data_IF_429168143292
#
_entry.id   IF_429168143292
#
_cell.length_a   1.000
_cell.length_b   1.000
_cell.length_c   1.000
_cell.angle_alpha   90.00
_cell.angle_beta   90.00
_cell.angle_gamma   90.00
#
_symmetry.space_group_name_H-M   'P 1'
#
loop_
_entity.id
_entity.type
_entity.pdbx_description
1 polymer ?
#
# COMPACT_ATOMS: atom_id res chain seq x y z
N UNK A 1 12.05 -7.91 -33.82
CA UNK A 1 13.39 -7.62 -32.24
C UNK A 1 12.27 -6.82 -31.74
N UNK A 2 11.11 -6.05 -31.46
CA UNK A 2 10.44 -5.49 -29.82
C UNK A 2 10.18 -6.14 -28.77
N UNK A 3 9.82 -7.78 -29.41
CA UNK A 3 9.48 -9.09 -28.29
C UNK A 3 10.75 -9.01 -27.12
N UNK A 4 11.68 -8.53 -27.49
CA UNK A 4 13.22 -9.28 -26.41
C UNK A 4 12.58 -8.85 -24.96
N UNK A 5 12.61 -6.92 -25.20
CA UNK A 5 12.38 -6.65 -23.82
C UNK A 5 11.56 -6.98 -22.81
N UNK A 6 10.04 -7.46 -23.68
CA UNK A 6 8.62 -7.67 -23.08
C UNK A 6 8.75 -9.45 -22.64
N UNK A 7 10.21 -10.01 -23.28
CA UNK A 7 10.27 -11.74 -22.98
C UNK A 7 10.57 -11.83 -21.70
N UNK A 8 11.69 -10.72 -21.20
CA UNK A 8 12.32 -10.47 -20.03
C UNK A 8 11.56 -9.89 -19.11
N UNK A 9 10.50 -8.63 -19.01
CA UNK A 9 9.44 -8.78 -18.39
C UNK A 9 8.83 -9.83 -18.13
N UNK A 10 8.11 -10.46 -18.71
CA UNK A 10 7.43 -11.58 -18.69
C UNK A 10 8.24 -12.94 -17.45
N UNK A 11 9.56 -13.06 -17.59
CA UNK A 11 10.40 -14.00 -17.16
C UNK A 11 10.09 -13.94 -15.74
N UNK A 12 10.94 -12.41 -15.88
CA UNK A 12 10.92 -12.12 -14.28
C UNK A 12 9.91 -11.74 -13.54
N UNK A 13 8.33 -11.64 -14.08
CA UNK A 13 7.07 -12.25 -13.01
C UNK A 13 7.32 -13.48 -12.88
N UNK A 14 7.34 -14.44 -13.76
CA UNK A 14 7.23 -15.91 -13.52
C UNK A 14 8.54 -16.27 -12.53
N UNK A 15 9.37 -15.89 -12.68
CA UNK A 15 10.43 -15.96 -11.81
C UNK A 15 10.18 -15.34 -10.16
N UNK A 16 9.61 -14.45 -10.32
CA UNK A 16 9.29 -13.90 -8.86
C UNK A 16 8.20 -15.07 -8.04
N UNK A 17 7.46 -15.51 -8.26
CA UNK A 17 6.66 -16.44 -7.83
C UNK A 17 7.89 -18.05 -7.36
N UNK A 18 8.40 -18.48 -7.93
CA UNK A 18 9.70 -19.19 -7.92
C UNK A 18 10.59 -18.98 -6.97
N UNK A 19 10.91 -17.64 -6.47
CA UNK A 19 12.09 -17.06 -5.71
C UNK A 19 11.21 -17.20 -4.44
N UNK A 20 9.73 -16.98 -4.84
CA UNK A 20 8.80 -17.08 -3.05
C UNK A 20 8.38 -18.49 -2.66
N UNK A 21 8.70 -19.10 -3.55
CA UNK A 21 8.14 -21.00 -3.69
C UNK A 21 9.44 -21.39 -2.59
N UNK A 22 11.12 -21.15 -2.97
CA UNK A 22 11.91 -21.04 -2.36
C UNK A 22 12.33 -20.72 -1.27
N UNK A 23 12.23 -19.45 -1.13
CA UNK A 23 12.71 -18.68 0.55
C UNK A 23 11.89 -19.27 1.36
N UNK A 24 10.55 -19.24 1.45
CA UNK A 24 10.10 -20.16 2.22
C UNK A 24 10.51 -21.83 3.15
N UNK A 25 11.75 -22.22 2.47
CA UNK A 25 12.39 -23.00 2.71
C UNK A 25 13.96 -22.99 2.96
N UNK A 26 14.27 -23.49 4.74
CA UNK A 26 14.91 -22.94 4.85
C UNK A 26 16.67 -23.59 4.20
N UNK A 27 16.35 -24.98 3.57
CA UNK A 27 17.54 -25.10 3.03
C UNK A 27 17.61 -24.77 1.17
N UNK A 28 17.00 -23.88 0.99
CA UNK A 28 17.27 -23.48 -0.20
C UNK A 28 17.04 -21.67 -0.55
N UNK A 29 17.20 -21.13 0.53
CA UNK A 29 18.01 -20.04 0.99
C UNK A 29 18.58 -19.58 -0.36
N UNK A 30 19.70 -20.53 -0.46
CA UNK A 30 20.85 -20.08 -1.64
C UNK A 30 20.55 -19.85 -3.13
N UNK A 31 19.65 -20.83 -3.16
CA UNK A 31 18.55 -21.17 -5.00
C UNK A 31 17.57 -19.73 -4.51
N UNK A 32 17.34 -19.49 -3.91
CA UNK A 32 16.15 -18.30 -3.83
C UNK A 32 16.84 -16.56 -3.92
N UNK A 33 18.10 -16.89 -3.66
CA UNK A 33 18.66 -15.75 -3.58
C UNK A 33 19.39 -15.38 -5.11
N UNK A 34 20.07 -16.69 -5.56
CA UNK A 34 20.13 -16.61 -6.95
C UNK A 34 19.26 -16.63 -7.99
N UNK A 35 17.81 -16.95 -8.05
CA UNK A 35 16.65 -16.42 -8.47
C UNK A 35 16.30 -14.67 -8.52
N UNK A 36 16.70 -14.43 -7.35
CA UNK A 36 16.18 -13.08 -7.08
C UNK A 36 17.25 -12.20 -8.02
N UNK A 37 18.38 -12.75 -7.63
CA UNK A 37 19.27 -11.72 -8.57
C UNK A 37 19.52 -11.92 -9.88
N UNK A 38 19.58 -13.34 -10.04
CA UNK A 38 19.01 -13.12 -11.93
C UNK A 38 17.83 -12.13 -12.32
N UNK A 39 16.79 -12.29 -11.54
CA UNK A 39 15.49 -11.66 -11.58
C UNK A 39 15.72 -9.93 -11.78
N UNK A 40 16.72 -9.52 -11.28
CA UNK A 40 17.17 -8.00 -10.66
C UNK A 40 17.92 -7.76 -11.38
N UNK A 41 18.58 -8.67 -12.43
CA UNK A 41 20.00 -8.36 -13.27
C UNK A 41 18.96 -8.29 -14.50
N UNK A 42 18.14 -9.05 -14.44
CA UNK A 42 17.16 -8.76 -15.57
C UNK A 42 16.46 -7.65 -16.41
N UNK A 43 16.22 -7.29 -15.38
CA UNK A 43 15.36 -5.25 -15.31
C UNK A 43 16.36 -4.52 -15.64
N UNK A 44 18.13 -4.94 -15.90
CA UNK A 44 19.07 -3.93 -15.59
C UNK A 44 19.20 -3.99 -17.51
N UNK A 45 19.31 -5.29 -17.65
CA UNK A 45 19.25 -6.06 -19.26
C UNK A 45 18.27 -5.12 -20.43
N UNK A 46 16.75 -5.17 -20.08
CA UNK A 46 15.60 -4.67 -20.69
C UNK A 46 15.64 -3.50 -20.64
N UNK A 47 16.37 -2.86 -19.70
CA UNK A 47 16.08 -1.26 -20.33
C UNK A 47 17.01 -0.58 -20.97
N UNK A 48 18.58 -1.56 -21.07
CA UNK A 48 19.47 -1.27 -22.12
C UNK A 48 19.08 -1.50 -23.61
N UNK A 49 18.70 -2.75 -23.73
CA UNK A 49 17.52 -3.56 -25.14
C UNK A 49 17.04 -2.10 -25.28
N UNK A 50 15.47 -1.90 -24.76
CA UNK A 50 14.60 -1.28 -25.09
C UNK A 50 15.18 0.16 -25.82
N UNK A 51 16.46 0.48 -25.16
CA UNK A 51 17.25 1.83 -25.36
C UNK A 51 17.60 2.04 -26.72
N UNK A 52 18.52 0.86 -26.59
CA UNK A 52 19.73 0.48 -28.06
C UNK A 52 18.60 -0.05 -29.51
N UNK A 53 17.19 -0.57 -29.28
CA UNK A 53 16.38 -0.75 -30.26
C UNK A 53 15.46 -0.34 -30.44
N UNK A 54 15.28 1.09 -30.32
CA UNK A 54 14.39 1.91 -29.57
C UNK A 54 12.80 1.24 -29.87
N UNK A 55 13.22 0.13 -28.99
CA UNK A 55 11.68 -1.13 -28.90
C UNK A 55 10.81 -0.91 -27.89
N UNK A 56 10.12 0.86 -28.21
CA UNK A 56 8.77 1.16 -27.54
C UNK A 56 7.78 0.38 -27.88
N UNK A 57 7.30 -0.38 -27.02
CA UNK A 57 5.96 -1.43 -26.97
C UNK A 57 5.49 -0.38 -26.05
N UNK A 58 3.91 -0.22 -26.38
CA UNK A 58 2.74 0.49 -25.21
C UNK A 58 2.68 -0.73 -24.02
N UNK A 59 2.58 -1.47 -24.44
CA UNK A 59 2.53 -3.41 -23.70
C UNK A 59 3.90 -2.96 -22.74
N UNK A 60 5.05 -3.30 -23.17
CA UNK A 60 6.73 -3.29 -22.40
C UNK A 60 6.38 -2.25 -21.27
N UNK A 61 5.84 -0.89 -21.95
CA UNK A 61 6.30 0.74 -20.78
C UNK A 61 4.86 0.73 -19.81
N UNK A 62 4.33 -0.55 -19.69
CA UNK A 62 3.29 -0.32 -18.66
C UNK A 62 3.82 -1.46 -17.92
N UNK A 63 3.67 -2.87 -18.71
CA UNK A 63 4.90 -4.41 -17.92
C UNK A 63 6.10 -3.59 -16.62
N UNK A 64 6.99 -3.23 -17.66
CA UNK A 64 8.31 -2.82 -16.65
C UNK A 64 7.94 -2.13 -15.44
N UNK A 65 7.24 -1.20 -15.39
CA UNK A 65 6.92 -0.55 -13.74
C UNK A 65 6.48 -1.30 -12.63
N UNK A 66 5.18 -2.17 -13.67
CA UNK A 66 4.66 -3.27 -12.85
C UNK A 66 5.65 -4.69 -12.34
N UNK A 67 6.64 -5.30 -13.17
CA UNK A 67 7.38 -5.68 -12.62
C UNK A 67 8.37 -5.85 -11.85
N UNK A 68 8.69 -4.54 -11.80
CA UNK A 68 10.00 -4.26 -10.73
C UNK A 68 8.96 -4.37 -9.62
N UNK A 69 7.81 -3.28 -9.35
CA UNK A 69 7.35 -3.43 -8.20
C UNK A 69 7.14 -4.66 -7.59
N UNK A 70 6.12 -5.66 -8.43
CA UNK A 70 6.07 -7.28 -7.98
C UNK A 70 7.22 -7.69 -7.32
N UNK A 71 8.41 -7.84 -8.10
CA UNK A 71 9.31 -8.54 -7.47
C UNK A 71 10.12 -7.78 -5.98
N UNK A 72 10.09 -6.33 -5.97
CA UNK A 72 10.47 -6.25 -4.64
C UNK A 72 9.51 -6.22 -3.49
N UNK A 73 7.96 -5.51 -4.08
CA UNK A 73 7.21 -5.96 -3.01
C UNK A 73 7.23 -7.42 -2.07
N UNK A 74 6.92 -8.38 -3.39
CA UNK A 74 7.17 -9.41 -2.70
C UNK A 74 8.26 -10.20 -1.98
N UNK A 75 9.17 -9.53 -2.32
CA UNK A 75 10.39 -10.01 -1.55
C UNK A 75 10.40 -9.03 0.05
N UNK A 76 10.36 -8.10 0.47
CA UNK A 76 9.92 -7.35 1.63
C UNK A 76 8.32 -7.86 1.84
N UNK A 77 7.18 -8.39 1.74
CA UNK A 77 6.43 -9.14 2.38
C UNK A 77 7.01 -10.96 2.07
N UNK A 78 7.82 -11.19 1.89
CA UNK A 78 8.45 -12.25 2.46
C UNK A 78 8.86 -12.27 3.28
N UNK A 79 10.10 -11.47 3.55
CA UNK A 79 10.57 -11.12 4.65
C UNK A 79 9.82 -10.58 5.86
N UNK A 80 9.04 -10.08 5.79
CA UNK A 80 7.80 -10.01 6.86
C UNK A 80 6.92 -11.28 7.48
N UNK A 81 7.02 -12.10 6.12
CA UNK A 81 6.05 -13.26 6.85
C UNK A 81 7.11 -14.32 7.57
N UNK A 82 8.39 -14.28 7.07
CA UNK A 82 9.23 -14.67 7.63
C UNK A 82 9.84 -14.08 8.82
N UNK A 83 9.18 -13.12 9.26
CA UNK A 83 9.58 -12.22 11.32
C UNK A 83 10.54 -11.40 10.69
N UNK A 84 11.70 -10.83 9.75
CA UNK A 84 12.57 -10.44 9.80
C UNK A 84 12.36 -8.79 9.58
N UNK A 85 11.22 -8.46 9.26
CA UNK A 85 10.67 -6.95 8.92
C UNK A 85 9.59 -6.48 9.39
N UNK A 86 9.35 -5.44 10.06
CA UNK A 86 8.09 -4.94 10.82
C UNK A 86 7.18 -4.77 9.54
N UNK A 87 5.80 -5.21 10.02
CA UNK A 87 4.83 -4.89 8.62
C UNK A 87 4.50 -3.33 8.64
N UNK A 88 4.52 -2.26 9.41
CA UNK A 88 4.65 -1.02 9.11
C UNK A 88 5.43 -0.49 8.37
N UNK A 89 6.89 -1.27 7.80
CA UNK A 89 7.73 -1.15 7.01
C UNK A 89 6.89 -0.96 5.89
N UNK A 90 7.02 -2.50 5.31
CA UNK A 90 6.48 -3.09 4.20
C UNK A 90 4.87 -2.27 4.05
N UNK A 91 4.23 -1.74 4.94
CA UNK A 91 2.87 -1.01 4.05
C UNK A 91 3.49 0.65 3.70
N UNK A 92 4.25 1.18 4.26
CA UNK A 92 5.07 2.53 3.96
C UNK A 92 5.20 1.94 2.92
N UNK A 93 6.11 1.33 2.24
CA UNK A 93 7.01 1.13 1.10
C UNK A 93 6.11 0.55 -0.18
N UNK A 94 4.83 -0.33 0.47
CA UNK A 94 3.78 -1.00 -0.57
C UNK A 94 3.08 0.16 -0.93
N UNK A 95 2.89 1.32 -0.06
CA UNK A 95 1.50 2.47 -0.02
C UNK A 95 2.30 3.16 -1.35
N UNK A 96 3.48 3.43 -0.86
CA UNK A 96 4.02 4.44 -1.58
C UNK A 96 4.42 4.66 -2.91
N UNK A 97 4.94 3.29 -3.27
CA UNK A 97 5.50 2.56 -4.33
C UNK A 97 4.22 2.21 -5.39
N UNK A 98 2.91 2.48 -4.70
CA UNK A 98 1.90 2.53 -5.63
C UNK A 98 1.29 3.34 -5.78
N UNK A 99 1.22 4.43 -5.03
CA UNK A 99 0.63 6.06 -5.21
C UNK A 99 1.49 6.34 -6.34
N UNK A 100 2.83 6.50 -6.41
CA UNK A 100 3.74 7.24 -7.14
C UNK A 100 3.92 6.32 -8.83
N UNK A 101 3.57 5.27 -8.81
CA UNK A 101 3.48 4.72 -10.07
C UNK A 101 2.25 5.12 -10.55
N UNK A 102 1.23 4.95 -9.89
CA UNK A 102 -0.25 5.63 -10.79
C UNK A 102 -0.20 7.01 -10.59
N UNK A 103 0.21 8.06 -9.76
CA UNK A 103 0.58 8.68 -10.57
C UNK A 103 1.35 9.34 -11.52
N UNK A 104 2.30 8.48 -11.74
CA UNK A 104 3.62 8.53 -12.93
C UNK A 104 2.69 8.05 -14.34
N UNK A 105 2.18 6.95 -14.33
CA UNK A 105 1.06 6.47 -15.50
C UNK A 105 0.35 7.87 -15.74
N UNK A 106 -0.69 8.16 -14.77
CA UNK A 106 -1.20 9.57 -15.33
C UNK A 106 -0.62 10.50 -15.68
N UNK A 107 0.73 10.64 -14.94
CA UNK A 107 1.37 11.83 -16.26
C UNK A 107 1.71 11.62 -17.24
N UNK A 108 2.05 10.42 -17.62
CA UNK A 108 2.09 9.81 -19.13
C UNK A 108 1.28 10.34 -19.85
N UNK A 109 -0.10 9.80 -19.38
CA UNK A 109 -1.45 9.81 -20.13
C UNK A 109 -1.93 11.50 -20.59
N UNK A 110 -1.33 12.64 -19.25
CA UNK A 110 -1.75 13.13 -19.59
C UNK A 110 -0.73 15.02 -20.49
N UNK A 111 0.06 13.56 -21.19
CA UNK A 111 1.50 14.47 -22.31
C UNK A 111 2.36 14.60 -21.31
N UNK A 112 2.67 14.66 -19.92
CA UNK A 112 3.50 15.00 -19.44
C UNK A 112 4.80 14.04 -18.98
N UNK A 113 5.89 14.39 -19.03
CA UNK A 113 7.01 13.12 -18.27
C UNK A 113 7.22 13.72 -16.96
N UNK A 114 7.22 12.91 -16.16
CA UNK A 114 7.86 13.12 -14.93
C UNK A 114 8.86 11.92 -14.96
N UNK A 115 10.02 13.04 -14.99
CA UNK A 115 11.57 12.92 -14.69
C UNK A 115 11.82 12.20 -13.77
N UNK A 116 12.45 10.79 -13.85
CA UNK A 116 12.84 10.23 -12.24
C UNK A 116 13.93 11.14 -11.77
N UNK A 117 13.74 11.73 -10.10
CA UNK A 117 14.62 12.30 -9.57
C UNK A 117 16.21 11.35 -9.33
N UNK A 118 17.18 12.04 -8.71
CA UNK A 118 18.42 11.84 -7.83
C UNK A 118 17.73 10.36 -6.58
N UNK A 119 17.28 11.15 -5.83
CA UNK A 119 16.65 10.90 -4.79
C UNK A 119 15.51 9.90 -4.95
N UNK A 120 14.78 9.52 -5.65
CA UNK A 120 14.23 8.02 -6.13
C UNK A 120 15.01 7.29 -6.87
N UNK A 121 16.64 7.71 -7.20
CA UNK A 121 17.33 6.25 -7.53
C UNK A 121 18.45 5.99 -6.35
N UNK A 122 18.17 7.15 -5.17
CA UNK A 122 19.31 6.23 -4.25
C UNK A 122 18.22 5.80 -2.98
N UNK A 123 16.82 6.10 -3.52
CA UNK A 123 16.46 5.30 -2.78
C UNK A 123 15.70 3.81 -3.15
N UNK A 124 16.04 3.61 -4.60
CA UNK A 124 15.78 2.34 -5.02
C UNK A 124 17.75 1.79 -4.41
N UNK A 125 18.25 2.04 -4.84
CA UNK A 125 19.75 1.60 -4.68
C UNK A 125 19.27 1.33 -3.08
N UNK A 126 19.30 1.46 -2.47
CA UNK A 126 19.44 1.20 -0.98
C UNK A 126 18.43 0.24 -0.44
N UNK A 127 17.44 0.44 -1.20
CA UNK A 127 15.88 -1.08 -0.94
C UNK A 127 16.82 -2.33 -1.49
N UNK A 128 17.52 -2.39 -3.05
CA UNK A 128 18.54 -3.41 -3.60
C UNK A 128 19.24 -4.08 -2.48
N UNK A 129 19.94 -3.00 -2.00
CA UNK A 129 21.02 -3.13 -0.79
C UNK A 129 20.48 -3.87 0.36
N UNK A 130 19.90 -3.09 0.96
CA UNK A 130 18.98 -3.93 2.06
C UNK A 130 18.25 -4.86 2.34
N UNK A 131 17.78 -5.82 0.97
CA UNK A 131 17.72 -6.77 0.39
C UNK A 131 18.26 -7.66 0.41
N UNK A 132 19.34 -7.58 -0.27
CA UNK A 132 20.98 -8.46 0.16
C UNK A 132 21.17 -8.42 1.30
N UNK A 133 21.42 -7.29 1.99
CA UNK A 133 21.74 -7.47 3.72
C UNK A 133 20.95 -8.61 4.23
N UNK A 134 19.16 -8.68 3.52
CA UNK A 134 18.51 -9.70 4.42
C UNK A 134 18.95 -10.99 3.96
N UNK A 135 18.66 -10.88 2.41
CA UNK A 135 20.05 -12.43 2.34
C UNK A 135 20.62 -12.77 3.04
N UNK A 136 21.73 -12.20 3.30
CA UNK A 136 22.85 -12.62 4.10
C UNK A 136 22.62 -12.81 5.50
N UNK A 137 21.72 -11.92 6.16
CA UNK A 137 20.94 -12.68 7.26
C UNK A 137 20.54 -13.57 7.59
N UNK A 138 19.71 -13.91 6.49
CA UNK A 138 19.15 -15.30 6.43
C UNK A 138 19.91 -16.74 6.47
N UNK A 139 20.99 -16.67 5.29
CA UNK A 139 21.98 -17.58 5.28
C UNK A 139 23.02 -17.33 6.64
N UNK A 140 23.34 -16.78 7.12
CA UNK A 140 23.95 -16.53 8.79
C UNK A 140 23.23 -17.22 9.91
N UNK A 141 21.86 -16.87 10.08
CA UNK A 141 21.51 -17.40 10.73
C UNK A 141 20.77 -18.72 10.64
N UNK A 142 20.86 -19.56 9.31
CA UNK A 142 21.16 -20.80 9.05
C UNK A 142 22.27 -21.45 9.23
N UNK A 143 23.07 -21.35 8.96
CA UNK A 143 24.56 -21.80 9.28
C UNK A 143 24.68 -21.96 10.19
N UNK A 144 24.32 -20.48 11.20
CA UNK A 144 25.03 -20.49 12.24
C UNK A 144 24.57 -20.40 13.56
N UNK A 145 23.44 -20.55 13.48
CA UNK A 145 21.70 -20.73 14.68
C UNK A 145 22.31 -20.98 16.03
N UNK A 146 22.98 -21.72 16.41
CA UNK A 146 24.16 -21.98 17.24
C UNK A 146 24.82 -21.48 18.17
N UNK A 147 26.09 -20.60 17.38
CA UNK A 147 27.40 -20.09 17.99
C UNK A 147 27.09 -18.68 18.02
N UNK A 148 26.35 -17.66 17.43
CA UNK A 148 26.54 -16.70 17.65
C UNK A 148 24.99 -15.53 18.06
N UNK A 149 24.69 -15.30 19.24
CA UNK A 149 23.97 -14.41 20.10
C UNK A 149 24.36 -13.47 20.11
N UNK A 150 26.05 -12.60 19.37
CA UNK A 150 26.40 -12.02 19.39
C UNK A 150 25.42 -10.97 17.82
N UNK A 151 25.29 -11.98 16.80
CA UNK A 151 25.06 -11.60 15.55
C UNK A 151 23.26 -11.13 15.56
N UNK A 152 22.67 -11.63 16.56
CA UNK A 152 21.26 -12.07 16.90
C UNK A 152 20.85 -11.00 17.53
N UNK A 153 21.73 -10.40 18.55
CA UNK A 153 22.01 -8.95 19.19
C UNK A 153 22.29 -7.94 18.29
N UNK A 154 23.26 -8.15 17.40
CA UNK A 154 23.54 -7.40 16.56
C UNK A 154 22.36 -6.99 15.18
N UNK A 155 22.13 -7.45 15.07
CA UNK A 155 20.90 -7.46 14.11
C UNK A 155 19.61 -6.48 14.78
N UNK A 156 19.14 -6.99 15.89
CA UNK A 156 17.78 -6.53 16.62
C UNK A 156 18.28 -4.92 16.62
N UNK A 157 19.07 -4.43 16.91
CA UNK A 157 19.11 -2.96 16.29
C UNK A 157 19.82 -2.66 15.18
N UNK A 158 20.29 -3.08 14.46
CA UNK A 158 20.91 -2.54 12.44
C UNK A 158 19.78 -2.66 11.81
N UNK A 159 18.89 -4.00 11.84
CA UNK A 159 17.75 -3.94 11.14
C UNK A 159 16.86 -3.11 11.29
N UNK A 160 16.36 -2.36 12.57
CA UNK A 160 15.26 -1.24 12.91
C UNK A 160 15.82 0.33 11.87
N UNK A 161 16.94 0.00 12.36
CA UNK A 161 17.77 1.46 11.73
C UNK A 161 18.09 1.37 10.17
N UNK A 162 17.99 0.32 9.39
CA UNK A 162 17.96 0.26 7.53
C UNK A 162 16.29 0.32 8.00
N UNK A 163 15.37 -0.16 8.33
CA UNK A 163 14.29 -0.10 7.94
C UNK A 163 13.74 1.69 8.13
N UNK A 164 13.82 2.11 9.26
CA UNK A 164 13.75 3.41 9.77
C UNK A 164 14.47 4.16 8.15
N UNK A 165 15.52 4.11 7.89
CA UNK A 165 16.36 4.62 6.97
C UNK A 165 15.96 4.43 5.57
N UNK A 166 15.46 3.38 5.32
CA UNK A 166 14.62 3.12 3.65
C UNK A 166 13.24 3.82 3.98
N UNK A 167 12.21 3.57 4.84
CA UNK A 167 11.01 3.76 5.15
C UNK A 167 11.16 5.55 4.49
N UNK A 168 12.15 6.33 5.45
CA UNK A 168 12.92 7.72 5.39
C UNK A 168 12.98 8.24 3.81
N UNK A 169 13.38 7.64 2.94
CA UNK A 169 14.63 7.88 2.07
C UNK A 169 13.01 7.44 0.91
N UNK A 170 12.34 6.88 1.18
CA UNK A 170 11.16 6.65 0.44
C UNK A 170 9.95 7.35 0.15
N UNK A 171 9.71 8.11 1.94
CA UNK A 171 8.84 9.10 2.02
C UNK A 171 9.62 10.23 1.46
N UNK A 172 10.87 10.64 1.89
CA UNK A 172 11.59 12.03 0.76
C UNK A 172 11.26 11.66 -0.19
N UNK A 173 11.70 10.66 -1.13
CA UNK A 173 11.22 10.48 -2.68
C UNK A 173 9.91 11.00 -2.69
N UNK A 174 9.00 9.99 -2.55
CA UNK A 174 7.41 10.74 -2.57
C UNK A 174 7.30 11.82 -3.01
N UNK A 175 7.89 13.13 -1.78
CA UNK A 175 7.93 14.34 -1.86
C UNK A 175 8.18 14.76 -2.93
N UNK A 176 9.05 14.44 -3.28
CA UNK A 176 10.13 14.80 -4.35
C UNK A 176 9.20 14.83 -5.22
N UNK A 177 8.54 13.69 -5.67
CA UNK A 177 7.52 13.57 -6.93
C UNK A 177 6.81 14.37 -6.74
N UNK A 178 5.82 14.41 -5.78
CA UNK A 178 4.73 15.27 -5.72
C UNK A 178 5.10 16.99 -6.07
N UNK A 179 5.98 17.34 -5.43
CA UNK A 179 6.91 18.95 -5.80
C UNK A 179 6.67 18.94 -6.75
N UNK A 180 7.62 18.33 -8.27
CA UNK A 180 7.80 18.13 -9.19
C UNK A 180 6.67 17.93 -9.80
N UNK A 181 5.19 17.07 -9.39
CA UNK A 181 3.74 17.05 -10.13
C UNK A 181 3.47 18.69 -9.39
N UNK A 182 3.06 19.54 -8.43
CA UNK A 182 3.05 20.53 -8.65
C UNK A 182 3.24 21.40 -9.40
N UNK A 183 4.21 20.93 -9.98
CA UNK A 183 4.95 22.06 -10.64
C UNK A 183 4.79 22.48 -11.53
N UNK A 184 3.90 21.46 -12.63
CA UNK A 184 3.50 20.80 -13.80
C UNK A 184 2.85 21.10 -14.45
N UNK A 185 1.36 21.29 -13.63
CA UNK A 185 0.00 22.24 -13.60
C UNK A 185 -0.80 21.91 -12.30
N UNK A 186 -0.61 23.15 -11.80
CA UNK A 186 -1.14 23.07 -10.48
C UNK A 186 -2.66 22.47 -10.07
N UNK A 187 -3.44 22.79 -11.17
CA UNK A 187 -5.06 22.61 -10.77
C UNK A 187 -5.54 21.26 -11.06
N UNK A 188 -5.23 20.15 -12.37
CA UNK A 188 -5.51 19.35 -12.90
C UNK A 188 -4.96 17.92 -11.82
N UNK A 189 -3.81 18.11 -11.68
CA UNK A 189 -2.86 17.39 -10.71
C UNK A 189 -2.99 17.15 -9.24
N UNK A 190 -3.25 18.75 -8.55
CA UNK A 190 -3.71 18.68 -7.52
C UNK A 190 -5.25 18.17 -7.24
N UNK A 191 -6.14 18.20 -8.72
CA UNK A 191 -7.25 17.30 -8.20
C UNK A 191 -7.55 15.94 -8.11
N UNK A 192 -6.49 15.58 -9.28
CA UNK A 192 -6.55 13.65 -9.43
C UNK A 192 -5.48 13.16 -8.31
N UNK A 193 -5.08 13.84 -7.20
CA UNK A 193 -3.91 13.01 -6.37
C UNK A 193 -5.01 13.18 -5.24
N UNK A 194 -5.69 14.06 -4.87
CA UNK A 194 -6.95 14.60 -3.87
C UNK A 194 -8.02 13.41 -4.12
N UNK A 195 -8.37 12.90 -5.37
CA UNK A 195 -9.23 12.63 -6.43
C UNK A 195 -8.71 10.93 -6.56
N UNK A 196 -7.49 10.25 -5.84
CA UNK A 196 -6.94 9.23 -6.01
C UNK A 196 -6.88 8.97 -4.76
N UNK A 197 -6.86 9.92 -3.61
CA UNK A 197 -6.82 9.58 -2.39
C UNK A 197 -8.14 9.53 -1.48
N UNK A 198 -9.18 10.04 -2.07
CA UNK A 198 -10.71 10.13 -1.48
C UNK A 198 -11.14 8.83 -2.45
N UNK A 199 -11.19 8.34 -3.36
CA UNK A 199 -11.21 7.21 -3.97
C UNK A 199 -11.05 6.16 -3.57
N UNK A 200 -10.23 6.29 -2.57
CA UNK A 200 -9.09 5.25 -2.30
C UNK A 200 -8.98 3.90 -3.39
N UNK A 201 -7.71 4.53 -3.92
CA UNK A 201 -6.97 3.86 -5.05
C UNK A 201 -7.89 3.70 -6.33
N UNK A 202 -8.57 4.88 -6.41
CA UNK A 202 -9.74 4.79 -7.61
C UNK A 202 -10.54 3.66 -7.40
N UNK A 203 -10.84 2.86 -6.22
CA UNK A 203 -11.57 1.89 -5.81
C UNK A 203 -13.00 2.95 -6.51
N UNK A 204 -13.11 4.30 -5.64
CA UNK A 204 -14.45 4.82 -5.84
C UNK A 204 -15.30 5.21 -6.69
N UNK A 205 -14.18 4.67 -7.82
CA UNK A 205 -14.64 4.91 -9.81
C UNK A 205 -15.42 3.81 -10.21
N UNK A 206 -15.15 2.34 -9.16
CA UNK A 206 -16.24 1.57 -9.61
C UNK A 206 -17.54 1.88 -9.98
N UNK A 207 -18.62 1.38 -11.14
CA UNK A 207 -19.76 2.14 -11.49
C UNK A 207 -20.48 1.20 -10.11
N UNK A 208 -20.46 0.23 -10.06
CA UNK A 208 -21.41 -0.35 -9.05
C UNK A 208 -21.24 -0.68 -7.22
N UNK A 209 -22.02 0.05 -6.46
CA UNK A 209 -21.71 -0.59 -5.36
C UNK A 209 -20.50 0.15 -4.86
N UNK A 210 -19.52 1.50 -5.14
CA UNK A 210 -18.43 1.95 -4.97
C UNK A 210 -18.26 1.73 -3.67
N UNK A 211 -18.79 2.00 -2.58
CA UNK A 211 -18.40 2.33 -1.15
C UNK A 211 -18.65 0.71 -0.76
N UNK A 212 -19.48 -0.27 -0.66
CA UNK A 212 -19.25 -1.19 -0.39
C UNK A 212 -18.26 -2.41 -0.90
N UNK A 213 -17.77 -1.98 -2.11
CA UNK A 213 -16.16 -2.65 -2.82
C UNK A 213 -15.17 -2.18 -1.79
N UNK A 214 -15.35 -0.69 -1.51
CA UNK A 214 -14.13 0.01 -0.64
C UNK A 214 -13.90 -0.62 0.78
N UNK A 215 -15.50 -0.92 1.41
CA UNK A 215 -15.55 -1.14 2.97
C UNK A 215 -15.05 -2.66 3.07
N UNK A 216 -15.34 -3.58 1.94
CA UNK A 216 -15.09 -4.79 1.68
C UNK A 216 -13.36 -5.04 1.23
N UNK A 217 -12.57 -4.11 0.72
CA UNK A 217 -11.64 -4.19 0.66
C UNK A 217 -10.79 -3.81 1.47
N UNK A 218 -11.23 -2.76 2.47
CA UNK A 218 -10.48 -2.34 3.59
C UNK A 218 -10.82 -3.09 4.92
N UNK A 219 -11.70 -4.22 4.84
CA UNK A 219 -12.19 -5.61 5.61
C UNK A 219 -10.90 -6.17 5.44
N UNK A 220 -10.55 -6.41 4.34
CA UNK A 220 -9.84 -7.56 3.71
C UNK A 220 -8.42 -7.08 4.24
N UNK A 221 -7.82 -5.65 3.75
CA UNK A 221 -6.80 -4.99 3.85
C UNK A 221 -6.55 -4.92 5.75
N UNK A 222 -7.55 -5.19 6.65
CA UNK A 222 -7.23 -5.24 8.03
C UNK A 222 -6.91 -6.37 8.12
N UNK A 223 -7.77 -7.69 7.64
CA UNK A 223 -7.23 -8.64 8.45
C UNK A 223 -5.81 -8.89 8.26
N UNK A 224 -4.92 -8.43 6.60
CA UNK A 224 -3.94 -8.11 7.07
C UNK A 224 -3.27 -7.89 7.37
N UNK A 225 -3.48 -6.54 8.13
CA UNK A 225 -2.74 -5.73 9.05
C UNK A 225 -2.12 -6.55 9.96
N UNK A 226 -0.81 -5.94 10.62
CA UNK A 226 -0.62 -6.60 11.99
C UNK A 226 -1.36 -6.34 13.24
N UNK A 227 -0.85 -7.00 14.29
CA UNK A 227 -1.42 -6.22 15.49
C UNK A 227 -0.35 -5.05 15.95
N UNK A 228 -0.78 -3.69 15.94
CA UNK A 228 -0.12 -2.65 16.22
C UNK A 228 -0.83 -2.34 17.51
N UNK A 229 -0.12 -1.52 18.66
CA UNK A 229 -0.67 -1.07 19.81
C UNK A 229 -1.62 -0.31 19.46
N UNK A 230 -2.52 -0.27 20.47
CA UNK A 230 -3.97 0.88 20.21
C UNK A 230 -3.44 1.78 19.74
N UNK A 231 -2.78 2.50 20.87
CA UNK A 231 -2.37 4.07 20.50
C UNK A 231 -1.50 4.75 19.16
N UNK A 232 -0.47 3.50 18.18
CA UNK A 232 -0.32 3.83 16.94
C UNK A 232 -1.42 4.06 16.19
N UNK A 233 -2.28 2.86 15.85
CA UNK A 233 -3.73 2.39 15.64
C UNK A 233 -4.48 3.90 15.31
N UNK A 234 -4.70 4.21 16.56
CA UNK A 234 -5.25 5.41 16.83
C UNK A 234 -4.83 7.08 15.93
N UNK A 235 -3.26 6.72 16.07
CA UNK A 235 -2.54 7.83 15.58
C UNK A 235 -2.87 7.62 13.79
N UNK A 236 -2.93 6.46 13.27
CA UNK A 236 -2.62 6.59 12.17
C UNK A 236 -4.26 6.67 11.59
N UNK A 237 -5.34 6.18 12.35
CA UNK A 237 -6.94 6.61 12.01
C UNK A 237 -7.08 8.06 12.01
N UNK A 238 -6.42 8.28 12.65
CA UNK A 238 -6.32 10.12 13.10
C UNK A 238 -5.92 10.42 11.64
N UNK A 239 -4.85 10.43 11.22
CA UNK A 239 -4.23 10.67 10.04
C UNK A 239 -4.43 10.65 8.79
N UNK A 240 -5.10 9.44 8.55
CA UNK A 240 -6.58 8.73 7.80
C UNK A 240 -7.98 10.06 7.92
N UNK A 241 -7.77 9.94 8.64
CA UNK A 241 -9.53 11.11 9.24
C UNK A 241 -8.98 12.39 8.84
N UNK A 242 -7.87 12.94 9.37
CA UNK A 242 -7.38 14.43 8.62
C UNK A 242 -7.07 14.50 7.01
N UNK A 243 -6.52 13.77 6.84
CA UNK A 243 -6.27 13.49 4.91
C UNK A 243 -7.47 13.40 4.22
N UNK A 244 -8.48 12.75 4.80
CA UNK A 244 -9.84 12.32 4.27
C UNK A 244 -10.75 13.67 4.55
N UNK A 245 -10.53 14.07 5.41
CA UNK A 245 -11.74 15.51 5.60
C UNK A 245 -10.68 16.51 4.75
N UNK A 246 -9.96 16.71 4.69
CA UNK A 246 -9.30 18.08 3.63
C UNK A 246 -9.34 17.47 2.20
N UNK A 247 -8.99 16.13 1.97
CA UNK A 247 -9.05 15.81 0.49
C UNK A 247 -11.05 15.78 -0.16
N UNK A 248 -11.44 15.47 0.71
CA UNK A 248 -13.26 14.91 -0.04
C UNK A 248 -13.82 16.32 0.23
N UNK A 249 -12.95 17.35 1.01
CA UNK A 249 -13.81 18.34 0.89
C UNK A 249 -13.47 19.25 -0.64
N UNK A 250 -11.46 19.22 -1.10
CA UNK A 250 -11.48 20.12 -1.90
C UNK A 250 -12.17 19.05 -2.95
N UNK A 251 -12.22 17.54 -3.17
CA UNK A 251 -12.65 17.06 -4.55
C UNK A 251 -14.68 17.30 -4.48
N UNK A 252 -15.21 17.06 -3.29
CA UNK A 252 -16.34 17.43 -3.37
C UNK A 252 -16.76 19.30 -3.56
N UNK A 253 -15.94 19.92 -3.64
CA UNK A 253 -16.34 21.31 -4.03
C UNK A 253 -15.64 21.29 -5.40
N UNK A 254 -14.67 20.89 -5.68
CA UNK A 254 -14.24 21.17 -7.38
C UNK A 254 -15.45 19.86 -8.28
N UNK A 255 -16.19 19.29 -7.61
CA UNK A 255 -17.25 18.28 -8.28
C UNK A 255 -19.03 18.86 -8.41
N UNK A 256 -19.10 19.93 -7.10
CA UNK A 256 -19.95 20.57 -7.33
C UNK A 256 -21.22 19.78 -6.52
N UNK A 257 -20.79 18.82 -5.78
CA UNK A 257 -21.38 17.92 -5.05
C UNK A 257 -21.13 18.09 -3.56
N UNK A 258 -22.15 17.73 -3.08
CA UNK A 258 -21.88 17.60 -1.31
C UNK A 258 -21.09 16.11 -1.01
N UNK A 259 -21.66 15.40 -0.98
CA UNK A 259 -21.51 13.66 -0.60
C UNK A 259 -21.40 12.84 -2.20
N UNK A 260 -20.46 13.66 -3.37
CA UNK A 260 -19.73 12.11 -4.37
C UNK A 260 -20.01 10.73 -4.24
N UNK A 261 -20.70 10.10 -4.73
CA UNK A 261 -20.29 8.61 -4.13
C UNK A 261 -19.73 8.15 -4.58
N UNK A 262 -18.09 8.64 -5.11
CA UNK A 262 -16.94 7.82 -5.22
C UNK A 262 -16.13 8.65 -4.47
N UNK A 263 -16.07 9.34 -3.41
CA UNK A 263 -15.44 9.74 -2.11
C UNK A 263 -15.90 8.20 -1.26
N UNK A 264 -14.92 7.24 -1.12
CA UNK A 264 -14.76 5.41 -0.64
C UNK A 264 -13.62 5.52 0.55
N UNK A 265 -13.15 7.42 1.22
CA UNK A 265 -12.20 6.76 2.10
C UNK A 265 -12.66 7.23 3.32
N UNK A 266 -13.79 7.70 3.25
CA UNK A 266 -14.68 7.71 4.41
C UNK A 266 -14.97 6.50 5.15
N UNK A 267 -15.61 5.26 4.21
CA UNK A 267 -15.49 3.89 4.06
C UNK A 267 -14.64 2.88 4.67
N UNK A 268 -13.53 3.20 4.26
CA UNK A 268 -11.91 2.29 4.97
C UNK A 268 -11.39 3.03 5.95
N UNK A 269 -12.10 4.31 6.45
CA UNK A 269 -11.77 5.12 7.96
C UNK A 269 -12.64 4.34 9.01
N UNK A 270 -13.81 4.07 8.62
CA UNK A 270 -15.24 3.80 9.22
C UNK A 270 -14.95 2.03 9.57
N UNK A 271 -14.62 1.38 8.52
CA UNK A 271 -14.73 -0.05 8.85
C UNK A 271 -13.16 -0.36 9.01
N UNK A 272 -12.23 0.48 8.91
CA UNK A 272 -10.89 0.01 10.07
C UNK A 272 -11.18 0.40 11.29
N UNK A 273 -11.95 1.75 12.12
CA UNK A 273 -12.54 1.92 12.98
C UNK A 273 -13.56 0.96 13.69
N UNK A 274 -14.07 0.22 13.10
CA UNK A 274 -15.47 -1.15 13.32
C UNK A 274 -14.47 -2.38 13.66
N UNK A 275 -13.30 -2.38 12.81
CA UNK A 275 -12.42 -3.55 12.86
C UNK A 275 -11.15 -3.77 14.68
N UNK A 276 -10.95 -2.58 14.93
CA UNK A 276 -9.90 -2.49 15.46
C UNK A 276 -9.49 -3.18 16.68
N UNK A 277 -10.73 -3.46 17.59
CA UNK A 277 -11.00 -4.01 18.63
C UNK A 277 -11.31 -5.45 18.59
N UNK A 278 -11.66 -6.22 17.14
CA UNK A 278 -11.71 -7.23 17.15
C UNK A 278 -10.39 -8.28 17.08
N UNK A 279 -10.88 -10.03 17.34
CA UNK A 279 -10.45 -10.62 17.27
C UNK A 279 -9.74 -11.13 16.17
N UNK A 280 -8.75 -11.48 15.50
CA UNK A 280 -8.74 -11.97 14.35
C UNK A 280 -8.69 -12.71 13.77
N UNK A 281 -10.64 -12.86 13.39
CA UNK A 281 -11.42 -13.69 13.13
C UNK A 281 -12.27 -13.40 12.11
N UNK A 282 -12.51 -14.25 10.68
CA UNK A 282 -12.93 -13.82 9.63
C UNK A 282 -14.34 -13.84 10.20
N UNK A 283 -14.85 -14.86 10.73
CA UNK A 283 -16.68 -14.42 11.42
C UNK A 283 -16.85 -12.71 11.79
N UNK A 284 -16.18 -12.41 12.78
CA UNK A 284 -16.35 -11.16 13.83
C UNK A 284 -16.18 -10.05 12.35
N UNK A 285 -14.67 -10.19 11.60
CA UNK A 285 -14.82 -9.57 10.40
C UNK A 285 -15.83 -9.41 9.71
N UNK A 286 -16.51 -10.32 9.19
CA UNK A 286 -17.75 -10.49 8.20
C UNK A 286 -18.81 -9.77 9.01
N UNK A 287 -19.20 -10.07 9.62
CA UNK A 287 -20.52 -9.81 10.82
C UNK A 287 -19.99 -8.13 10.61
N UNK A 288 -19.06 -7.72 11.25
CA UNK A 288 -18.86 -6.12 11.31
C UNK A 288 -18.88 -5.44 10.15
N UNK A 289 -18.32 -6.13 9.01
CA UNK A 289 -18.47 -5.74 7.48
C UNK A 289 -20.33 -5.44 7.14
N UNK A 290 -21.19 -6.56 7.42
CA UNK A 290 -22.43 -6.43 7.29
C UNK A 290 -23.39 -5.09 8.17
N UNK A 291 -23.27 -5.31 9.17
CA UNK A 291 -23.39 -4.44 10.39
C UNK A 291 -23.32 -3.08 10.29
N UNK A 292 -21.94 -2.73 9.59
CA UNK A 292 -21.32 -1.53 9.31
C UNK A 292 -22.53 -0.75 8.07
N UNK A 293 -22.06 -1.70 6.95
CA UNK A 293 -22.95 -1.45 5.81
C UNK A 293 -24.24 -0.79 6.32
N UNK A 294 -25.11 -1.53 6.97
CA UNK A 294 -26.68 -1.18 7.45
C UNK A 294 -26.51 -0.10 7.89
N UNK A 295 -25.95 0.56 8.90
CA UNK A 295 -25.79 1.46 9.46
C UNK A 295 -25.13 2.65 8.66
N UNK A 296 -24.13 2.21 7.56
CA UNK A 296 -23.71 3.51 7.01
C UNK A 296 -25.10 3.68 5.65
N UNK A 297 -26.01 2.84 5.16
CA UNK A 297 -27.09 2.49 4.52
C UNK A 297 -28.22 3.39 5.45
N UNK A 298 -28.57 2.98 6.34
CA UNK A 298 -29.69 3.41 6.96
C UNK A 298 -29.61 4.30 7.52
N UNK A 299 -28.54 5.00 8.18
CA UNK A 299 -28.41 6.24 8.75
C UNK A 299 -29.47 6.58 9.68
N UNK A 300 -28.79 6.13 11.17
CA UNK A 300 -30.01 6.01 12.24
C UNK A 300 -29.86 7.38 12.48
N UNK A 301 -30.56 8.21 13.88
CA UNK A 301 -31.16 9.38 13.78
C UNK A 301 -29.15 10.41 14.36
N UNK A 302 -28.65 9.55 15.13
CA UNK A 302 -27.31 10.52 15.15
C UNK A 302 -26.52 11.04 13.69
N UNK A 303 -26.55 9.57 12.67
CA UNK A 303 -25.66 9.99 11.39
C UNK A 303 -26.38 10.92 10.64
N UNK A 304 -27.86 11.17 11.09
CA UNK A 304 -28.50 11.93 9.81
C UNK A 304 -28.48 13.30 10.68
N UNK A 305 -28.05 13.88 11.81
CA UNK A 305 -27.76 15.33 12.55
C UNK A 305 -26.70 15.69 12.03
N UNK A 306 -25.26 14.66 12.01
CA UNK A 306 -23.97 15.05 11.18
C UNK A 306 -23.63 15.11 9.87
N UNK A 307 -24.88 14.76 9.06
CA UNK A 307 -25.02 14.75 7.18
C UNK A 307 -25.44 15.94 6.82
N UNK A 308 -26.07 17.39 8.09
CA UNK A 308 -25.83 18.74 7.93
C UNK A 308 -24.96 19.50 7.97
N UNK A 309 -23.93 18.63 8.38
CA UNK A 309 -22.22 19.38 8.55
C UNK A 309 -21.70 19.57 7.31
N UNK A 310 -21.26 20.86 6.70
CA UNK A 310 -21.20 21.34 5.25
C UNK A 310 -19.54 20.80 4.83
N UNK A 311 -18.97 20.03 3.87
CA UNK A 311 -17.76 20.16 3.64
C UNK A 311 -17.46 18.42 4.27
N UNK A 312 -15.93 18.27 4.20
CA UNK A 312 -15.60 16.62 4.48
C UNK A 312 -15.29 16.14 5.70
N UNK A 313 -15.60 17.40 6.71
CA UNK A 313 -15.96 16.76 7.84
C UNK A 313 -17.70 15.98 7.55
N UNK A 314 -18.36 16.60 7.44
CA UNK A 314 -19.82 15.73 7.39
C UNK A 314 -19.27 14.69 6.51
N UNK A 315 -18.67 14.09 5.36
CA UNK A 315 -18.75 13.63 5.17
C UNK A 315 -17.60 12.38 5.82
N UNK A 316 -16.75 12.54 6.13
CA UNK A 316 -15.94 11.41 7.31
C UNK A 316 -16.35 11.03 8.66
N UNK A 317 -17.39 11.70 9.13
CA UNK A 317 -17.94 11.84 10.43
C UNK A 317 -19.35 11.00 10.29
N UNK A 318 -20.23 10.70 9.33
CA UNK A 318 -21.23 9.83 9.08
C UNK A 318 -20.75 8.65 9.58
N UNK A 319 -19.80 7.73 8.57
CA UNK A 319 -18.85 7.00 8.84
C UNK A 319 -18.44 6.05 10.17
N UNK A 320 -18.12 7.18 10.66
CA UNK A 320 -17.14 6.54 11.69
C UNK A 320 -18.51 6.61 12.80
N UNK A 321 -19.80 7.30 13.09
CA UNK A 321 -20.49 7.27 13.75
C UNK A 321 -21.23 5.76 13.26
N UNK A 322 -21.53 5.05 11.94
CA UNK A 322 -21.91 4.15 11.75
C UNK A 322 -21.24 3.04 11.85
N UNK A 323 -19.56 3.14 12.19
CA UNK A 323 -18.50 2.36 13.16
C UNK A 323 -18.74 2.33 14.38
N UNK A 324 -19.11 3.12 14.88
CA UNK A 324 -19.33 3.28 16.93
C UNK A 324 -20.44 2.54 16.82
N UNK A 325 -21.49 2.54 16.53
CA UNK A 325 -22.87 1.69 16.38
C UNK A 325 -22.59 0.75 16.20
N UNK A 326 -22.02 -0.11 14.81
CA UNK A 326 -21.24 -1.01 14.90
C UNK A 326 -20.40 -2.01 16.24
N UNK A 327 -19.59 -0.98 16.44
CA UNK A 327 -18.87 -1.47 17.64
C UNK A 327 -19.93 -2.03 18.75
N UNK A 328 -20.80 -1.24 19.25
CA UNK A 328 -21.50 -1.79 20.17
C UNK A 328 -22.34 -2.84 20.24
N UNK A 329 -22.62 -3.10 18.92
CA UNK A 329 -23.79 -4.17 18.44
C UNK A 329 -22.51 -5.45 18.89
N UNK A 330 -21.31 -5.33 18.10
CA UNK A 330 -20.31 -6.32 17.74
C UNK A 330 -20.35 -7.16 19.09
N UNK A 331 -19.49 -5.83 20.39
CA UNK A 331 -18.93 -5.77 21.68
C UNK A 331 -20.58 -6.76 22.53
N UNK A 332 -21.47 -6.32 22.39
CA UNK A 332 -22.92 -7.06 22.79
C UNK A 332 -22.82 -8.44 22.64
N UNK A 333 -23.08 -8.64 21.04
CA UNK A 333 -22.85 -10.13 20.20
C UNK A 333 -21.75 -11.10 20.66
N UNK A 334 -20.32 -10.29 20.66
CA UNK A 334 -19.34 -11.14 21.76
C UNK A 334 -19.71 -11.41 22.94
N UNK A 335 -20.23 -10.88 23.95
CA UNK A 335 -20.52 -11.13 25.38
C UNK A 335 -21.57 -12.01 25.44
N UNK A 336 -22.25 -12.74 24.30
CA UNK A 336 -22.79 -13.61 24.26
C UNK A 336 -22.87 -15.00 23.90
N UNK A 337 -22.06 -14.52 22.88
CA UNK A 337 -21.37 -15.99 21.73
C UNK A 337 -19.97 -16.43 22.22
N UNK A 338 -19.53 -15.43 22.77
CA UNK A 338 -17.88 -16.04 23.62
C UNK A 338 -17.70 -15.74 25.28
#
# INVERSE_FOLDING_TARGET
MYFLPNILTLFRILLTPLFLYFIFNENHYFIAIVIFTIASITDFFDGKVARKYNANSEFGKFLDPLADKVLILSTFAAFYFLNIIPLWFLIIIFIRDLLITCLRIFMIKTGNSLQTSKNAKFKTTFQFIFIYFLFLFLLCKFYFASEIQLLVIASSYILPIFTFFIAFSTIESAMDYLHKIKAINQSKVVFKTYEFLTTFFYIGKIKYAPGTIASFIAMLLFLFLPQVQTITFFQILFILFTLGVVSSKFVAEKLGQKDPAQIVIDEVVGMWFATFMLPQNFVWYFATFFIFRFFDIFKPFLIKKVEKINGGLGIMLDDILAAFYTNLIIFILMRFLV
#
